data_IF_230269397275
#
_entry.id   IF_230269397275
#
_cell.length_a   1.000
_cell.length_b   1.000
_cell.length_c   1.000
_cell.angle_alpha   90.00
_cell.angle_beta   90.00
_cell.angle_gamma   90.00
#
_symmetry.space_group_name_H-M   'P 1'
#
loop_
_entity.id
_entity.type
_entity.pdbx_description
1 polymer ?
#
# COMPACT_ATOMS: atom_id res chain seq x y z
N UNK A 1 11.13 9.29 -1.38
CA UNK A 1 11.21 8.92 -2.56
C UNK A 1 10.90 7.30 -2.70
N UNK A 2 9.93 6.78 -3.59
CA UNK A 2 9.63 5.05 -3.37
C UNK A 2 11.11 4.38 -3.47
N UNK A 3 11.57 3.87 -2.79
CA UNK A 3 12.88 3.17 -2.42
C UNK A 3 12.40 1.97 -3.38
N UNK A 4 13.54 1.74 -4.33
CA UNK A 4 13.46 1.15 -5.71
C UNK A 4 13.15 -0.35 -4.98
N UNK A 5 14.90 -0.63 -4.16
CA UNK A 5 14.72 -1.76 -3.31
C UNK A 5 13.25 -2.27 -2.68
N UNK A 6 12.66 -1.34 -2.18
CA UNK A 6 10.84 -1.53 -1.55
C UNK A 6 10.34 -1.98 -2.97
N UNK A 7 9.97 -1.71 -3.92
CA UNK A 7 9.31 -2.10 -5.15
C UNK A 7 10.07 -3.06 -5.51
N UNK A 8 11.13 -3.25 -5.41
CA UNK A 8 11.56 -4.77 -6.04
C UNK A 8 10.92 -5.52 -5.09
N UNK A 9 11.26 -5.56 -3.97
CA UNK A 9 10.62 -6.85 -2.61
C UNK A 9 8.71 -7.07 -3.10
N UNK A 10 7.96 -5.53 -3.34
CA UNK A 10 6.97 -6.03 -3.43
C UNK A 10 6.84 -6.75 -4.77
N UNK A 11 7.35 -6.67 -5.87
CA UNK A 11 7.51 -7.39 -6.82
C UNK A 11 7.59 -8.40 -6.91
N UNK A 12 9.02 -9.21 -6.45
CA UNK A 12 9.53 -10.32 -5.74
C UNK A 12 8.48 -10.86 -5.08
N UNK A 13 7.63 -10.34 -4.04
CA UNK A 13 6.36 -11.05 -3.32
C UNK A 13 5.54 -11.32 -4.20
N UNK A 14 4.92 -10.96 -5.24
CA UNK A 14 3.83 -10.67 -5.86
C UNK A 14 4.32 -12.39 -6.40
N UNK A 15 5.86 -12.34 -7.46
CA UNK A 15 5.83 -13.75 -8.67
C UNK A 15 5.79 -14.79 -7.77
N UNK A 16 6.36 -14.58 -6.24
CA UNK A 16 6.68 -16.11 -5.39
C UNK A 16 5.58 -16.35 -5.13
N UNK A 17 3.80 -15.44 -4.86
CA UNK A 17 2.71 -15.89 -4.57
C UNK A 17 2.10 -16.43 -5.77
N UNK A 18 2.31 -15.54 -7.05
CA UNK A 18 1.98 -16.52 -8.07
C UNK A 18 2.51 -17.75 -8.46
N UNK A 19 4.06 -17.95 -8.23
CA UNK A 19 4.55 -19.30 -8.07
C UNK A 19 3.81 -20.18 -7.71
N UNK A 20 3.28 -20.17 -6.24
CA UNK A 20 2.64 -20.88 -5.26
C UNK A 20 1.34 -21.32 -5.43
N UNK A 21 0.68 -20.04 -5.85
CA UNK A 21 -0.85 -19.83 -6.80
C UNK A 21 -0.80 -20.81 -7.57
N UNK A 22 -0.25 -20.82 -8.72
CA UNK A 22 -0.23 -21.99 -10.14
C UNK A 22 0.23 -23.40 -9.20
N UNK A 23 0.94 -23.38 -8.53
CA UNK A 23 1.12 -24.44 -7.97
C UNK A 23 0.20 -25.51 -7.37
N UNK A 24 -0.14 -24.95 -6.69
CA UNK A 24 -1.66 -25.00 -5.97
C UNK A 24 -3.04 -25.55 -6.36
N UNK A 25 -3.77 -24.34 -7.39
CA UNK A 25 -5.07 -24.17 -7.22
C UNK A 25 -5.33 -25.64 -8.48
N UNK A 26 -6.42 -25.48 -8.11
CA UNK A 26 -7.48 -26.78 -8.76
C UNK A 26 -8.31 -26.17 -10.10
N UNK A 27 -8.78 -25.67 -10.13
CA UNK A 27 -9.20 -24.65 -10.96
C UNK A 27 -8.75 -23.40 -11.14
N UNK A 28 -9.61 -22.84 -12.60
CA UNK A 28 -9.56 -20.95 -12.38
C UNK A 28 -10.39 -20.56 -11.71
N UNK A 29 -11.39 -20.92 -11.21
CA UNK A 29 -11.91 -20.01 -9.96
C UNK A 29 -10.95 -19.58 -8.97
N UNK A 30 -10.17 -20.55 -8.50
CA UNK A 30 -9.08 -20.78 -7.39
C UNK A 30 -8.07 -19.54 -7.66
N UNK A 31 -7.69 -19.92 -9.24
CA UNK A 31 -6.28 -18.58 -9.44
C UNK A 31 -6.98 -17.27 -9.69
N UNK A 32 -8.39 -17.16 -10.33
CA UNK A 32 -8.91 -16.13 -10.48
C UNK A 32 -8.89 -15.13 -9.17
N UNK A 33 -9.51 -15.80 -8.09
CA UNK A 33 -9.89 -15.62 -6.99
C UNK A 33 -8.28 -14.91 -5.80
N UNK A 34 -6.98 -16.34 -6.50
CA UNK A 34 -6.03 -15.92 -5.85
C UNK A 34 -5.26 -14.56 -6.23
N UNK A 35 -5.29 -14.92 -7.36
CA UNK A 35 -4.79 -13.30 -8.04
C UNK A 35 -5.34 -12.49 -7.42
N UNK A 36 -6.49 -12.29 -7.91
CA UNK A 36 -6.86 -10.66 -7.14
C UNK A 36 -6.85 -10.15 -5.74
N UNK A 37 -6.71 -11.58 -4.67
CA UNK A 37 -6.14 -11.49 -3.16
C UNK A 37 -5.03 -11.04 -3.59
N UNK A 38 -3.84 -11.42 -4.21
CA UNK A 38 -2.68 -11.04 -4.38
C UNK A 38 -2.09 -9.63 -4.81
N UNK A 39 -3.11 -9.62 -5.98
CA UNK A 39 -3.14 -8.12 -6.82
C UNK A 39 -3.41 -6.67 -5.59
N UNK A 40 -4.15 -7.56 -4.68
CA UNK A 40 -4.86 -5.80 -3.77
C UNK A 40 -4.10 -6.55 -2.68
N UNK A 41 -3.42 -7.59 -1.69
CA UNK A 41 -2.11 -7.32 -1.00
C UNK A 41 -1.09 -6.40 -1.39
N UNK A 42 -0.68 -6.91 -2.60
CA UNK A 42 0.84 -5.77 -3.42
C UNK A 42 0.45 -4.01 -3.11
N UNK A 43 -0.65 -4.39 -3.85
CA UNK A 43 -0.91 -2.50 -4.22
C UNK A 43 -1.68 -2.55 -3.13
N UNK A 44 -1.74 -2.63 -2.13
CA UNK A 44 -2.02 -2.07 -0.86
C UNK A 44 -0.98 -1.53 0.04
N UNK A 45 0.38 -2.44 -0.25
CA UNK A 45 1.09 -2.33 0.25
C UNK A 45 2.48 -1.05 -0.22
N UNK A 46 1.91 -1.32 -1.75
CA UNK A 46 2.30 -0.06 -2.24
C UNK A 46 1.81 0.72 -2.43
N UNK A 47 0.50 1.07 -2.34
CA UNK A 47 -0.28 2.56 -1.62
C UNK A 47 -0.15 3.12 -0.10
N UNK A 48 0.54 2.12 0.88
CA UNK A 48 0.60 2.45 1.78
C UNK A 48 1.81 3.28 1.79
N UNK A 49 2.63 3.00 1.34
CA UNK A 49 4.32 3.55 0.95
C UNK A 49 4.47 4.92 0.34
N UNK A 50 3.18 5.04 -0.92
CA UNK A 50 3.20 6.39 -1.72
C UNK A 50 2.83 7.38 -0.58
N UNK A 51 1.70 6.83 0.50
CA UNK A 51 1.04 8.11 1.14
C UNK A 51 1.80 8.31 2.58
N UNK A 52 3.00 7.19 3.19
CA UNK A 52 3.40 7.36 4.23
C UNK A 52 4.46 8.54 3.42
N UNK A 53 4.80 8.59 2.40
CA UNK A 53 5.83 9.38 1.60
C UNK A 53 5.23 10.69 1.69
N UNK A 54 4.50 10.88 1.18
CA UNK A 54 3.43 12.31 1.09
C UNK A 54 3.31 12.89 2.04
N UNK A 55 2.88 11.97 3.08
CA UNK A 55 3.04 12.50 4.20
C UNK A 55 4.31 12.76 5.07
N UNK A 56 4.90 12.48 4.72
CA UNK A 56 6.53 12.77 5.51
C UNK A 56 6.96 13.91 4.30
N UNK A 57 6.71 14.28 3.13
CA UNK A 57 6.98 15.01 2.39
C UNK A 57 6.09 16.22 2.72
N UNK A 58 4.69 16.50 3.17
CA UNK A 58 4.05 17.08 3.65
C UNK A 58 4.35 18.35 5.08
N UNK A 59 4.87 17.14 5.99
CA UNK A 59 5.31 17.03 7.29
C UNK A 59 6.37 17.85 7.19
N UNK A 60 7.59 17.76 6.37
CA UNK A 60 9.21 18.53 6.08
C UNK A 60 8.87 19.76 5.85
N UNK A 61 7.76 20.25 4.67
CA UNK A 61 7.12 21.36 3.78
C UNK A 61 6.88 22.10 4.40
N UNK A 62 6.05 21.59 5.49
CA UNK A 62 4.93 22.51 6.42
C UNK A 62 5.76 23.84 6.95
N UNK A 63 4.95 24.89 7.17
CA UNK A 63 5.32 25.94 7.62
C UNK A 63 4.71 25.92 9.15
N UNK A 64 5.89 25.25 10.50
CA UNK A 64 5.73 25.45 11.43
C UNK A 64 5.74 26.14 12.55
N UNK A 65 5.37 27.33 11.91
CA UNK A 65 4.79 28.88 12.67
C UNK A 65 3.77 28.49 12.72
N UNK A 66 2.63 27.94 11.71
CA UNK A 66 1.43 27.67 11.46
C UNK A 66 0.74 26.23 12.04
N UNK A 67 1.29 25.42 11.68
CA UNK A 67 0.79 23.86 11.38
C UNK A 67 1.49 22.98 12.29
N UNK A 68 0.77 23.03 13.67
CA UNK A 68 1.03 21.68 14.60
C UNK A 68 0.62 20.50 13.94
N UNK A 69 1.29 19.47 14.35
CA UNK A 69 0.96 18.23 14.42
C UNK A 69 0.41 17.80 15.89
N UNK A 70 -1.02 17.36 15.74
CA UNK A 70 -1.61 17.24 16.62
C UNK A 70 -2.50 15.64 16.88
N UNK A 71 -1.48 14.90 15.82
CA UNK A 71 -2.08 13.79 16.16
C UNK A 71 -2.14 12.59 14.90
N UNK A 72 -2.70 11.50 14.62
CA UNK A 72 -2.86 10.98 13.44
C UNK A 72 -4.22 10.44 13.42
N UNK A 73 -4.47 10.06 12.06
CA UNK A 73 -5.68 9.68 11.57
C UNK A 73 -5.72 8.73 10.63
N UNK A 74 -6.05 7.24 10.65
CA UNK A 74 -6.84 6.37 9.53
C UNK A 74 -7.67 6.50 9.04
N UNK A 75 -7.98 6.39 7.92
CA UNK A 75 -8.84 6.72 6.82
C UNK A 75 -8.74 5.56 5.83
N UNK A 76 -10.10 4.82 5.59
CA UNK A 76 -10.18 3.82 4.20
C UNK A 76 -10.39 4.87 3.20
N UNK A 77 -9.57 3.79 2.49
CA UNK A 77 -9.90 4.08 0.98
C UNK A 77 -10.59 3.71 -0.07
N UNK A 78 -10.35 3.82 -1.47
CA UNK A 78 -11.23 3.01 -1.96
C UNK A 78 -10.11 2.93 -3.60
N UNK A 79 -9.58 1.62 -4.26
CA UNK A 79 -9.04 1.80 -5.31
C UNK A 79 -9.83 0.83 -6.14
N UNK A 80 -9.35 0.44 -7.08
CA UNK A 80 -9.72 -0.53 -8.15
C UNK A 80 -8.93 -1.89 -7.52
N UNK A 81 -8.56 -2.16 -6.84
CA UNK A 81 -7.62 -3.70 -5.82
C UNK A 81 -8.55 -3.88 -4.53
N UNK A 82 -9.69 -2.74 -4.04
CA UNK A 82 -10.30 -2.95 -3.06
C UNK A 82 -9.90 -1.95 -2.20
N UNK A 83 -10.28 -1.98 -1.24
CA UNK A 83 -10.47 -1.01 0.32
C UNK A 83 -8.97 -1.36 0.51
N UNK A 84 -8.24 -0.71 1.30
CA UNK A 84 -6.84 -0.59 2.02
C UNK A 84 -7.62 0.92 3.26
N UNK A 85 -7.08 1.14 4.21
CA UNK A 85 -6.32 1.52 5.20
C UNK A 85 -5.21 2.18 5.49
N UNK A 86 -5.38 3.65 5.04
CA UNK A 86 -4.00 4.44 5.66
C UNK A 86 -3.75 5.44 6.85
N UNK A 87 -2.72 6.00 7.25
CA UNK A 87 -2.73 6.76 8.40
C UNK A 87 -2.05 8.05 8.11
N UNK A 88 -2.41 9.07 8.01
CA UNK A 88 -1.74 10.19 8.03
C UNK A 88 -2.08 11.40 9.44
N UNK A 89 -0.99 11.81 9.39
CA UNK A 89 -0.69 13.67 9.97
C UNK A 89 -1.86 14.37 10.27
N UNK A 90 -2.37 14.75 11.55
CA UNK A 90 -3.21 15.97 11.37
C UNK A 90 -2.83 17.29 11.71
N UNK A 91 -3.13 18.21 11.14
CA UNK A 91 -2.68 19.65 11.70
C UNK A 91 -3.82 20.52 12.24
N UNK A 92 -3.10 21.46 13.02
CA UNK A 92 -3.78 22.33 13.34
C UNK A 92 -3.05 24.06 13.35
#
# INVERSE_FOLDING_TARGET
MLNIRQIVGAVLLFVKGLIELLGRCKDFYELEKGIHELCQKVCNQIFNWALEQLDTRLMNERDRSTWEVVGFRTKTAISTFGEFLYKRRLYC
#
